data_IF_806624453439
#
_entry.id   IF_806624453439
#
_cell.length_a   1.000
_cell.length_b   1.000
_cell.length_c   1.000
_cell.angle_alpha   90.00
_cell.angle_beta   90.00
_cell.angle_gamma   90.00
#
_symmetry.space_group_name_H-M   'P 1'
#
loop_
_entity.id
_entity.type
_entity.pdbx_description
1 polymer ?
#
# COMPACT_ATOMS: atom_id res chain seq x y z
N UNK A 1 12.20 16.24 29.99
CA UNK A 1 11.98 15.64 29.06
C UNK A 1 10.60 15.42 28.69
N UNK A 2 9.92 15.98 27.87
CA UNK A 2 8.35 15.43 27.73
C UNK A 2 7.96 14.64 26.25
N UNK A 3 7.75 13.19 26.90
CA UNK A 3 7.58 11.87 25.55
C UNK A 3 6.16 12.20 25.72
N UNK A 4 6.16 12.70 23.98
CA UNK A 4 4.41 12.86 23.77
C UNK A 4 4.28 11.32 23.46
N UNK A 5 3.01 10.20 24.96
CA UNK A 5 2.53 9.30 24.49
C UNK A 5 1.17 8.89 24.09
N UNK A 6 1.20 10.17 22.29
CA UNK A 6 0.23 9.96 21.22
C UNK A 6 0.30 8.30 21.35
N UNK A 7 -0.86 7.44 21.24
CA UNK A 7 -0.84 6.34 20.89
C UNK A 7 -0.56 6.76 19.02
N UNK A 8 0.21 5.50 18.67
CA UNK A 8 0.44 5.57 17.02
C UNK A 8 -0.80 5.26 16.22
N UNK A 9 -1.66 5.87 15.65
CA UNK A 9 -2.67 5.18 15.34
C UNK A 9 -2.72 5.08 13.73
N UNK A 10 -2.47 3.44 13.28
CA UNK A 10 -2.22 3.38 12.18
C UNK A 10 -2.77 4.54 10.72
N UNK A 11 -4.13 4.98 11.46
CA UNK A 11 -5.42 5.55 10.39
C UNK A 11 -4.91 6.76 10.10
N UNK A 12 -3.71 7.46 11.11
CA UNK A 12 -3.33 8.89 10.98
C UNK A 12 -2.21 8.84 10.37
N UNK A 13 -1.59 7.88 10.05
CA UNK A 13 -0.14 7.60 9.42
C UNK A 13 -0.04 8.01 7.70
N UNK A 14 -1.15 9.03 7.17
CA UNK A 14 -1.41 8.99 6.08
C UNK A 14 -2.07 8.36 5.29
N UNK A 15 -2.73 8.25 4.35
CA UNK A 15 -2.91 7.56 2.99
C UNK A 15 -2.37 6.91 2.45
N UNK A 16 -1.94 5.54 2.55
CA UNK A 16 -1.32 4.82 1.54
C UNK A 16 -1.83 4.12 0.67
N UNK A 17 -1.60 4.61 -0.77
CA UNK A 17 -1.85 4.10 -1.97
C UNK A 17 -1.74 2.36 -2.18
N UNK A 18 -2.57 1.67 -1.98
CA UNK A 18 -2.28 0.28 -2.44
C UNK A 18 -2.73 -0.09 -3.29
N UNK A 19 -2.28 -1.57 -3.82
CA UNK A 19 -2.92 -2.05 -5.36
C UNK A 19 -3.85 -2.85 -4.83
N UNK A 20 -5.20 -3.04 -5.57
CA UNK A 20 -6.22 -3.44 -5.32
C UNK A 20 -6.41 -4.53 -6.37
N UNK A 21 -6.55 -5.80 -6.48
CA UNK A 21 -6.67 -7.11 -7.29
C UNK A 21 -8.13 -6.50 -7.55
N UNK A 22 -8.24 -7.01 -8.57
CA UNK A 22 -9.96 -6.73 -9.76
C UNK A 22 -10.71 -4.77 -9.30
N UNK A 23 -9.85 -3.95 -8.87
CA UNK A 23 -9.87 -2.61 -9.35
C UNK A 23 -8.83 -1.88 -10.53
N UNK A 24 -9.73 -1.12 -10.86
CA UNK A 24 -8.73 -0.08 -11.55
C UNK A 24 -7.91 0.44 -10.99
N UNK A 25 -6.45 -0.12 -10.91
CA UNK A 25 -5.20 0.54 -10.55
C UNK A 25 -4.66 1.19 -11.64
N UNK A 26 -4.34 2.32 -10.99
CA UNK A 26 -3.58 3.59 -11.71
C UNK A 26 -2.35 4.07 -11.03
N UNK A 27 -1.45 4.11 -11.19
CA UNK A 27 -0.05 4.02 -11.12
C UNK A 27 0.50 5.87 -10.45
N UNK A 28 0.09 5.96 -9.35
CA UNK A 28 0.65 7.24 -8.91
C UNK A 28 1.87 7.91 -9.29
N UNK A 29 2.68 7.19 -9.78
CA UNK A 29 4.05 7.62 -10.27
C UNK A 29 3.94 8.32 -11.86
N UNK A 30 3.51 7.51 -12.52
CA UNK A 30 3.40 7.98 -13.96
C UNK A 30 1.38 8.08 -14.69
N UNK A 31 0.64 7.31 -14.25
CA UNK A 31 -0.61 7.64 -14.33
C UNK A 31 -1.02 6.24 -15.24
N UNK A 32 -0.21 5.07 -15.45
CA UNK A 32 -0.15 4.07 -16.00
C UNK A 32 -0.94 3.23 -15.58
N UNK A 33 -1.44 2.25 -16.02
CA UNK A 33 -2.00 0.81 -15.24
C UNK A 33 -2.04 -0.07 -15.66
N UNK A 34 -0.47 -0.23 -16.08
CA UNK A 34 0.25 -1.73 -16.31
C UNK A 34 0.96 -2.32 -14.91
N UNK A 35 1.13 -3.38 -14.47
CA UNK A 35 1.36 -3.65 -13.74
C UNK A 35 2.05 -4.72 -13.38
N UNK A 36 3.00 -5.38 -13.36
CA UNK A 36 4.10 -6.81 -12.70
C UNK A 36 3.84 -7.36 -11.27
N UNK A 37 3.03 -8.43 -11.01
CA UNK A 37 2.24 -8.08 -9.73
C UNK A 37 2.95 -9.61 -9.11
N UNK A 38 3.60 -9.24 -7.89
CA UNK A 38 4.34 -10.12 -7.25
C UNK A 38 3.60 -10.84 -6.21
N UNK A 39 4.04 -11.58 -4.78
CA UNK A 39 3.48 -12.13 -4.21
C UNK A 39 3.08 -10.55 -3.14
N UNK A 40 4.06 -9.80 -3.18
CA UNK A 40 3.18 -8.72 -1.98
C UNK A 40 3.46 -7.47 -2.16
N UNK A 41 4.01 -7.30 -3.44
CA UNK A 41 3.57 -5.87 -3.82
C UNK A 41 3.71 -5.94 -5.51
N UNK A 42 2.54 -4.84 -6.61
CA UNK A 42 2.65 -5.06 -7.68
C UNK A 42 3.59 -3.61 -7.83
N UNK A 43 4.54 -4.19 -9.14
CA UNK A 43 5.11 -2.89 -9.72
C UNK A 43 4.69 -2.57 -11.06
N UNK A 44 4.85 -1.11 -11.14
CA UNK A 44 4.33 -0.13 -12.58
C UNK A 44 5.84 -0.43 -13.46
N UNK A 45 4.90 -1.38 -14.69
CA UNK A 45 5.76 -2.04 -15.87
C UNK A 45 6.74 -0.60 -16.74
N UNK A 46 6.39 0.80 -16.25
CA UNK A 46 6.91 1.60 -16.81
C UNK A 46 7.65 2.77 -16.21
N UNK A 47 7.33 3.01 -14.59
CA UNK A 47 8.33 3.48 -13.77
C UNK A 47 8.88 3.09 -12.59
N UNK A 48 8.60 1.82 -12.67
CA UNK A 48 9.15 0.70 -11.65
C UNK A 48 8.73 1.32 -10.04
N UNK A 49 7.48 2.12 -10.16
CA UNK A 49 6.54 2.43 -8.95
C UNK A 49 5.98 1.10 -7.97
N UNK A 50 6.23 0.76 -7.03
CA UNK A 50 6.14 -0.30 -6.41
C UNK A 50 5.29 0.10 -5.55
N UNK A 51 3.79 -0.72 -5.07
CA UNK A 51 2.73 -0.61 -4.45
C UNK A 51 2.56 -1.69 -3.51
N UNK A 52 2.41 -1.80 -2.49
CA UNK A 52 1.67 -2.89 -1.77
C UNK A 52 0.41 -3.44 -2.00
N UNK A 53 0.68 -4.50 -2.30
CA UNK A 53 -1.05 -5.27 -2.97
C UNK A 53 -1.78 -5.23 -1.22
N UNK A 54 -2.84 -4.64 -1.44
CA UNK A 54 -3.84 -4.65 -0.62
C UNK A 54 -4.89 -6.24 -0.94
N UNK A 55 -4.47 -6.79 0.00
CA UNK A 55 -4.75 -8.17 0.34
C UNK A 55 -5.61 -7.87 1.30
N UNK A 56 -6.97 -7.60 1.07
CA UNK A 56 -8.05 -6.95 2.11
C UNK A 56 -8.06 -8.16 3.74
N UNK A 57 -7.32 -8.60 4.23
CA UNK A 57 -7.74 -9.32 5.26
C UNK A 57 -6.19 -9.74 6.05
N UNK A 58 -5.01 -9.54 5.80
CA UNK A 58 -3.70 -10.22 6.53
C UNK A 58 -3.31 -8.91 6.85
N UNK A 59 -4.60 -8.55 8.85
CA UNK A 59 -3.93 -8.07 10.14
C UNK A 59 -3.98 -9.25 10.42
N UNK A 60 -2.09 -9.97 11.00
CA UNK A 60 -1.75 -10.98 11.25
C UNK A 60 -2.66 -11.01 13.05
N UNK A 61 -3.71 -11.14 13.86
CA UNK A 61 -3.80 -11.10 15.28
C UNK A 61 -3.27 -12.16 15.66
N UNK A 62 -1.69 -11.96 15.67
CA UNK A 62 -1.03 -12.97 16.99
C UNK A 62 -1.76 -13.04 18.13
N UNK A 63 -2.68 -14.61 18.00
CA UNK A 63 -3.06 -15.03 19.44
C UNK A 63 -1.60 -15.54 20.29
#
# INVERSE_FOLDING_TARGET
MFYDTKPFTVAESGYRVAFRPGEQNVCPGCGQSHWTIGRMTAECAFCATALPINNSGMVGTGL
#
